data_IF_804902911091
#
_entry.id   IF_804902911091
#
_cell.length_a   1.000
_cell.length_b   1.000
_cell.length_c   1.000
_cell.angle_alpha   90.00
_cell.angle_beta   90.00
_cell.angle_gamma   90.00
#
_symmetry.space_group_name_H-M   'P 1'
#
loop_
_entity.id
_entity.type
_entity.pdbx_description
1 polymer ?
#
# COMPACT_ATOMS: atom_id res chain seq x y z
N UNK A 1 42.69 -10.72 50.66
CA UNK A 1 42.37 -11.92 50.37
C UNK A 1 41.41 -12.96 50.50
N UNK A 2 39.83 -13.18 49.47
CA UNK A 2 38.85 -13.85 49.80
C UNK A 2 38.75 -14.66 48.24
N UNK A 3 38.78 -15.98 48.37
CA UNK A 3 38.69 -16.84 47.45
C UNK A 3 36.99 -17.04 47.24
N UNK A 4 36.86 -16.71 45.57
CA UNK A 4 35.25 -17.05 45.11
C UNK A 4 35.45 -17.77 44.73
N UNK A 5 34.28 -19.32 44.78
CA UNK A 5 34.42 -20.46 44.32
C UNK A 5 33.32 -20.31 43.28
N UNK A 6 34.00 -20.87 41.77
CA UNK A 6 33.32 -21.44 41.23
C UNK A 6 32.35 -22.72 41.20
N UNK A 7 31.02 -22.57 40.94
CA UNK A 7 29.91 -23.17 40.84
C UNK A 7 30.18 -23.93 39.07
N UNK A 8 30.32 -24.73 38.85
CA UNK A 8 29.87 -24.93 37.45
C UNK A 8 28.54 -25.58 37.56
N UNK A 9 28.02 -24.75 36.56
CA UNK A 9 26.45 -25.93 36.14
C UNK A 9 26.67 -26.52 35.30
N UNK A 10 26.36 -27.78 35.19
CA UNK A 10 26.64 -28.52 33.91
C UNK A 10 25.34 -28.66 33.19
N UNK A 11 25.28 -27.97 32.20
CA UNK A 11 23.62 -27.83 31.07
C UNK A 11 24.10 -28.78 30.09
N UNK A 12 22.83 -30.12 30.28
CA UNK A 12 23.11 -30.84 29.26
C UNK A 12 21.78 -30.58 27.72
N UNK A 13 22.26 -30.38 26.90
CA UNK A 13 21.62 -29.61 25.60
C UNK A 13 21.54 -30.84 24.86
N UNK A 14 20.25 -31.55 24.77
CA UNK A 14 20.07 -32.81 24.03
C UNK A 14 19.92 -31.83 22.44
N UNK A 15 20.63 -32.21 21.36
CA UNK A 15 20.70 -31.50 20.30
C UNK A 15 19.45 -32.35 19.20
N UNK A 16 18.59 -31.76 18.72
CA UNK A 16 17.59 -32.73 17.78
C UNK A 16 17.97 -32.29 16.15
N UNK A 17 18.69 -33.99 15.70
CA UNK A 17 19.46 -33.60 14.98
C UNK A 17 17.84 -33.84 13.81
N UNK A 18 17.18 -32.50 12.91
CA UNK A 18 16.58 -32.90 11.81
C UNK A 18 16.80 -32.78 10.83
N UNK A 19 16.69 -33.86 10.10
CA UNK A 19 17.42 -34.56 8.70
C UNK A 19 16.52 -33.55 7.88
N UNK A 20 16.58 -33.04 6.97
CA UNK A 20 16.27 -32.08 5.52
C UNK A 20 16.13 -33.18 4.54
N UNK A 21 15.44 -34.07 4.22
CA UNK A 21 15.51 -34.73 3.09
C UNK A 21 14.71 -33.55 2.00
N UNK A 22 15.69 -32.67 1.43
CA UNK A 22 15.02 -32.08 -0.19
C UNK A 22 14.74 -33.29 -1.35
N UNK A 23 13.26 -33.25 -1.79
CA UNK A 23 12.65 -33.64 -2.59
C UNK A 23 12.05 -32.87 -3.73
N UNK A 24 13.12 -32.45 -4.75
CA UNK A 24 12.33 -31.80 -5.68
C UNK A 24 11.14 -32.59 -6.25
N UNK A 25 10.06 -32.36 -6.38
CA UNK A 25 8.81 -32.66 -6.94
C UNK A 25 8.69 -31.68 -7.66
N UNK A 26 8.66 -31.73 -8.89
CA UNK A 26 8.39 -31.27 -10.35
C UNK A 26 6.63 -31.54 -10.18
N UNK A 27 5.74 -30.28 -9.65
CA UNK A 27 3.82 -30.39 -10.02
C UNK A 27 3.91 -30.14 -11.46
N UNK A 28 3.50 -30.95 -11.78
CA UNK A 28 2.86 -30.49 -13.27
C UNK A 28 1.90 -30.82 -12.71
N UNK A 29 0.62 -29.23 -13.28
CA UNK A 29 -0.94 -29.56 -13.17
C UNK A 29 -1.14 -30.10 -14.41
N UNK A 30 -1.66 -31.05 -14.42
CA UNK A 30 -2.60 -31.83 -15.36
C UNK A 30 -4.05 -31.78 -15.65
N UNK A 31 -4.14 -30.82 -16.17
CA UNK A 31 -6.07 -30.70 -16.27
C UNK A 31 -6.70 -31.95 -16.59
N UNK A 32 -7.51 -32.80 -16.35
CA UNK A 32 -7.80 -33.49 -16.49
C UNK A 32 -9.27 -33.17 -17.49
N UNK A 33 -9.82 -33.72 -19.13
CA UNK A 33 -10.50 -33.61 -19.89
C UNK A 33 -11.80 -34.09 -19.40
N UNK A 34 -13.24 -33.21 -19.46
CA UNK A 34 -14.47 -33.98 -19.13
C UNK A 34 -14.61 -34.48 -20.87
N UNK A 35 -14.95 -35.44 -20.86
CA UNK A 35 -15.27 -35.85 -22.22
C UNK A 35 -17.16 -35.53 -22.03
N UNK A 36 -17.34 -35.15 -23.26
CA UNK A 36 -18.88 -34.91 -23.49
C UNK A 36 -18.68 -34.41 -25.26
N UNK A 37 -19.80 -35.72 -25.58
CA UNK A 37 -20.06 -35.72 -27.12
C UNK A 37 -20.19 -35.61 -28.27
N UNK A 38 -19.50 -35.40 -29.57
CA UNK A 38 -19.58 -34.66 -30.08
C UNK A 38 -20.81 -34.86 -31.35
N UNK A 39 -21.25 -33.89 -31.44
CA UNK A 39 -22.00 -33.01 -32.97
C UNK A 39 -21.52 -32.48 -33.57
N UNK A 40 -21.40 -32.97 -35.12
CA UNK A 40 -20.97 -32.71 -35.64
C UNK A 40 -22.07 -31.71 -36.53
N UNK A 41 -21.32 -30.11 -36.69
CA UNK A 41 -22.78 -29.53 -37.76
C UNK A 41 -21.33 -28.62 -38.59
N UNK A 42 -21.05 -28.40 -39.40
CA UNK A 42 -20.75 -27.59 -40.64
C UNK A 42 -19.90 -26.37 -40.52
N UNK A 43 -19.04 -26.08 -40.91
CA UNK A 43 -17.98 -24.84 -41.03
C UNK A 43 -19.17 -23.75 -41.54
N UNK A 44 -18.64 -22.66 -40.78
CA UNK A 44 -18.67 -21.01 -41.40
C UNK A 44 -17.17 -20.31 -40.81
N UNK A 45 -16.29 -20.46 -41.77
CA UNK A 45 -14.81 -19.65 -41.13
C UNK A 45 -15.16 -18.05 -41.43
N UNK A 46 -15.56 -17.14 -39.66
CA UNK A 46 -16.12 -16.36 -39.95
C UNK A 46 -14.79 -15.65 -38.71
N UNK A 47 -13.73 -15.19 -39.37
CA UNK A 47 -12.63 -14.58 -38.53
C UNK A 47 -13.61 -13.82 -37.68
N UNK A 48 -13.88 -14.17 -36.50
CA UNK A 48 -14.49 -13.06 -35.11
C UNK A 48 -13.26 -13.45 -33.90
N UNK A 49 -11.93 -12.18 -34.85
CA UNK A 49 -11.40 -11.58 -33.56
C UNK A 49 -12.25 -10.88 -32.75
N UNK A 50 -12.40 -11.68 -31.81
CA UNK A 50 -13.75 -11.05 -30.47
C UNK A 50 -12.65 -10.21 -29.96
N UNK A 51 -12.58 -8.90 -30.39
CA UNK A 51 -12.03 -7.54 -29.41
C UNK A 51 -12.03 -8.02 -27.84
N UNK A 52 -11.13 -8.72 -27.25
CA UNK A 52 -11.32 -8.93 -25.84
C UNK A 52 -10.84 -7.53 -25.04
N UNK A 53 -11.79 -6.94 -24.57
CA UNK A 53 -11.71 -5.51 -23.87
C UNK A 53 -10.66 -6.12 -22.25
N UNK A 54 -9.63 -5.93 -22.08
CA UNK A 54 -9.20 -6.02 -20.68
C UNK A 54 -9.97 -5.04 -19.56
N UNK A 55 -10.08 -5.79 -18.41
CA UNK A 55 -10.31 -4.74 -17.58
C UNK A 55 -9.81 -5.52 -16.12
N UNK A 56 -9.48 -4.40 -15.83
CA UNK A 56 -8.73 -4.45 -14.48
C UNK A 56 -9.27 -3.65 -13.09
N UNK A 57 -9.09 -3.92 -12.16
CA UNK A 57 -9.21 -3.91 -10.61
C UNK A 57 -8.04 -3.27 -10.09
N UNK A 58 -7.97 -2.12 -9.83
CA UNK A 58 -6.97 -1.51 -8.85
C UNK A 58 -7.13 -1.18 -7.71
N UNK A 59 -6.70 -1.16 -6.44
CA UNK A 59 -6.78 -0.83 -4.94
C UNK A 59 -5.87 -0.31 -4.36
N UNK A 60 -6.73 0.73 -3.80
CA UNK A 60 -4.96 1.68 -3.57
C UNK A 60 -5.40 2.10 -1.72
N UNK A 61 -4.40 2.26 -0.97
CA UNK A 61 -4.77 2.93 0.29
C UNK A 61 -4.02 3.57 0.66
N UNK A 62 -4.04 4.74 1.67
CA UNK A 62 -3.59 5.71 2.20
C UNK A 62 -2.33 5.40 3.37
N UNK A 63 -2.43 6.25 4.00
CA UNK A 63 -1.20 6.12 4.89
C UNK A 63 -1.51 4.96 6.02
N UNK A 64 -0.55 3.73 6.51
CA UNK A 64 -0.31 2.84 7.37
C UNK A 64 0.31 3.22 8.23
N UNK A 65 -0.03 3.53 9.55
CA UNK A 65 0.60 3.97 10.60
C UNK A 65 0.25 3.17 11.67
N UNK A 66 0.93 2.93 12.68
CA UNK A 66 0.84 2.16 13.46
C UNK A 66 1.54 3.33 14.97
N UNK A 67 1.00 3.97 15.82
CA UNK A 67 0.62 4.61 16.57
C UNK A 67 1.04 3.47 18.31
N UNK A 68 1.65 4.39 19.67
CA UNK A 68 1.86 3.60 20.25
C UNK A 68 0.68 2.85 21.16
N UNK A 69 -0.57 3.32 21.01
CA UNK A 69 -1.75 3.36 21.51
C UNK A 69 -2.48 1.88 20.58
N UNK A 70 -1.99 2.29 19.32
CA UNK A 70 -2.26 0.87 18.52
C UNK A 70 -2.01 -0.41 18.66
N UNK A 71 -0.21 -0.48 19.12
CA UNK A 71 0.54 -1.34 19.48
C UNK A 71 0.13 -2.26 20.29
N UNK A 72 -0.58 -0.82 21.87
CA UNK A 72 -0.76 -1.85 22.91
C UNK A 72 -2.03 -2.18 22.68
N UNK A 73 -2.97 -1.75 21.76
CA UNK A 73 -4.25 -2.44 21.84
C UNK A 73 -4.17 -3.67 20.51
N UNK A 74 -3.29 -3.67 19.72
CA UNK A 74 -2.55 -4.84 19.08
C UNK A 74 -2.25 -6.37 20.20
N UNK A 75 -1.60 -5.71 21.06
CA UNK A 75 -0.89 -6.83 22.66
C UNK A 75 -1.35 -8.07 22.86
N UNK A 76 -1.14 -9.11 22.94
CA UNK A 76 -1.63 -10.23 23.08
C UNK A 76 -1.60 -11.02 24.65
N UNK A 77 -2.09 -11.28 25.10
CA UNK A 77 -1.82 -12.11 26.39
C UNK A 77 -0.29 -12.82 26.72
N UNK A 78 -0.28 -13.58 25.43
CA UNK A 78 1.15 -14.72 25.33
C UNK A 78 2.58 -13.40 24.79
N UNK A 79 2.23 -12.28 24.90
CA UNK A 79 3.19 -11.65 24.15
C UNK A 79 3.22 -11.09 22.86
N UNK A 80 2.55 -12.00 22.17
CA UNK A 80 2.24 -11.39 20.58
C UNK A 80 1.89 -10.25 20.18
N UNK A 81 1.59 -9.95 19.30
CA UNK A 81 0.54 -8.95 18.49
C UNK A 81 -0.53 -9.22 17.54
N UNK A 82 -1.34 -8.98 17.80
CA UNK A 82 -2.53 -9.41 16.07
C UNK A 82 -2.94 -7.69 15.98
N UNK A 83 -3.21 -7.37 14.70
CA UNK A 83 -3.81 -6.43 13.83
C UNK A 83 -4.67 -6.92 13.11
N UNK A 84 -4.98 -8.16 13.20
CA UNK A 84 -6.58 -8.58 11.68
C UNK A 84 -7.35 -8.10 12.02
N UNK A 85 -8.01 -7.70 13.38
CA UNK A 85 -8.96 -6.94 13.48
C UNK A 85 -9.41 -5.52 13.36
N UNK A 86 -7.97 -5.15 12.98
CA UNK A 86 -8.31 -3.99 12.35
C UNK A 86 -9.04 -3.83 10.97
N UNK A 87 -8.81 -4.51 10.39
CA UNK A 87 -9.02 -4.58 8.68
C UNK A 87 -10.28 -5.74 8.04
N UNK A 88 -10.54 -5.86 9.07
CA UNK A 88 -11.59 -6.97 8.91
C UNK A 88 -12.57 -7.05 7.38
N UNK A 89 -13.51 -5.44 8.32
CA UNK A 89 -14.30 -4.73 7.59
C UNK A 89 -14.11 -4.10 6.18
N UNK A 90 -12.90 -4.07 6.19
CA UNK A 90 -12.31 -3.34 4.73
C UNK A 90 -11.91 -4.57 3.96
N UNK A 91 -11.54 -5.50 4.81
CA UNK A 91 -10.75 -7.06 3.66
C UNK A 91 -11.51 -7.26 2.84
N UNK A 92 -12.85 -7.13 2.49
CA UNK A 92 -13.44 -7.41 1.56
C UNK A 92 -13.60 -6.51 0.19
N UNK A 93 -12.95 -4.91 0.73
CA UNK A 93 -12.92 -4.16 -0.54
C UNK A 93 -11.64 -4.48 -1.40
N UNK A 94 -10.45 -4.71 -0.49
CA UNK A 94 -8.84 -5.07 -0.60
C UNK A 94 -8.85 -6.57 -1.08
N UNK A 95 -9.77 -7.51 -0.94
CA UNK A 95 -8.89 -8.84 -1.14
C UNK A 95 -9.53 -8.91 -2.71
N UNK A 96 -10.54 -8.05 -2.95
CA UNK A 96 -11.15 -8.36 -4.84
C UNK A 96 -10.67 -7.91 -5.94
N UNK A 97 -9.73 -6.86 -5.16
CA UNK A 97 -8.46 -6.41 -5.93
C UNK A 97 -7.79 -7.45 -7.22
N UNK A 98 -7.28 -7.23 -8.19
CA UNK A 98 -6.45 -7.63 -8.92
C UNK A 98 -4.83 -7.12 -8.62
N UNK A 99 -4.74 -6.21 -8.01
CA UNK A 99 -3.74 -5.44 -7.34
C UNK A 99 -4.25 -4.07 -6.27
N UNK A 100 -3.43 -4.88 -4.86
CA UNK A 100 -3.12 -3.51 -3.91
C UNK A 100 -2.47 -3.40 -3.60
N UNK A 101 -2.25 -2.06 -3.46
CA UNK A 101 -1.22 -1.11 -2.79
C UNK A 101 -1.88 -0.52 -1.94
N UNK A 102 -0.99 -0.31 -0.83
CA UNK A 102 -0.73 0.83 0.15
C UNK A 102 0.63 1.38 0.64
N UNK A 103 0.54 2.72 1.13
CA UNK A 103 1.99 3.46 1.52
C UNK A 103 1.96 3.13 2.77
N UNK A 104 2.78 2.28 3.01
CA UNK A 104 3.25 1.98 4.82
C UNK A 104 4.30 2.88 5.60
N UNK A 105 3.65 3.86 5.85
CA UNK A 105 4.26 4.61 6.84
C UNK A 105 4.92 4.50 8.11
N UNK A 106 5.26 3.31 8.42
CA UNK A 106 6.09 3.18 9.68
C UNK A 106 7.28 2.18 9.33
N UNK A 107 8.17 1.78 10.00
CA UNK A 107 8.92 0.77 9.73
C UNK A 107 9.09 -0.66 10.36
N UNK A 108 9.59 -1.83 10.20
CA UNK A 108 9.63 -2.80 10.82
C UNK A 108 11.21 -2.83 11.93
N UNK A 109 11.29 -2.22 12.61
CA UNK A 109 12.26 -1.94 13.01
C UNK A 109 12.87 -2.54 14.14
N UNK A 110 12.37 -3.98 14.74
CA UNK A 110 12.16 -4.55 15.87
C UNK A 110 12.09 -4.03 17.26
N UNK A 111 11.84 -4.80 17.95
CA UNK A 111 11.67 -4.21 19.74
C UNK A 111 12.95 -3.40 19.98
N UNK A 112 12.71 -2.10 21.07
CA UNK A 112 11.43 -1.61 21.51
C UNK A 112 10.37 -1.36 20.28
N UNK A 113 9.24 -1.68 20.34
CA UNK A 113 7.91 -1.35 19.61
C UNK A 113 8.30 0.51 19.82
N UNK A 114 7.67 1.18 18.81
CA UNK A 114 7.65 2.54 19.49
C UNK A 114 6.41 3.20 18.09
N UNK A 115 5.84 4.09 18.85
CA UNK A 115 5.15 5.02 17.48
C UNK A 115 5.89 6.30 17.39
N UNK A 116 4.77 7.68 16.84
CA UNK A 116 5.56 8.60 16.72
C UNK A 116 6.44 8.87 17.87
N UNK A 117 7.48 9.84 17.63
CA UNK A 117 7.87 10.20 16.32
C UNK A 117 8.97 9.42 15.65
N UNK A 118 9.38 8.37 16.13
CA UNK A 118 10.33 7.45 15.75
C UNK A 118 9.75 6.21 15.70
N UNK A 119 8.40 5.92 14.48
CA UNK A 119 8.08 4.30 14.41
C UNK A 119 8.81 2.70 14.27
N UNK A 120 8.36 2.03 14.82
CA UNK A 120 8.76 0.45 15.12
C UNK A 120 7.82 -0.40 15.19
N UNK A 121 6.70 -0.61 14.20
CA UNK A 121 5.63 -1.49 14.00
C UNK A 121 6.28 -3.10 14.59
N UNK A 122 4.92 -3.51 15.51
CA UNK A 122 5.07 -5.29 15.40
C UNK A 122 5.00 -6.01 13.71
N UNK A 123 5.62 -6.74 13.39
CA UNK A 123 5.38 -7.66 12.11
C UNK A 123 4.57 -8.25 11.87
N UNK A 124 3.59 -8.51 13.37
CA UNK A 124 2.52 -9.11 13.00
C UNK A 124 1.46 -7.64 12.63
N UNK A 125 1.72 -6.69 11.99
CA UNK A 125 0.92 -5.98 11.06
C UNK A 125 1.19 -6.15 9.87
N UNK A 126 2.76 -6.28 9.25
CA UNK A 126 2.44 -6.93 8.03
C UNK A 126 1.68 -8.21 7.72
N UNK A 127 1.88 -8.98 8.39
CA UNK A 127 0.99 -10.23 8.75
C UNK A 127 -0.36 -10.02 8.38
N UNK A 128 -0.66 -8.70 9.06
CA UNK A 128 -2.29 -8.71 8.70
C UNK A 128 -2.97 -7.90 7.54
N UNK A 129 -1.53 -7.12 6.91
CA UNK A 129 -1.78 -6.25 6.14
C UNK A 129 -1.90 -7.57 4.98
N UNK A 130 -1.27 -8.65 4.92
CA UNK A 130 -1.23 -9.38 3.70
C UNK A 130 -2.58 -10.19 3.86
N UNK A 131 -3.20 -10.70 5.19
CA UNK A 131 -4.48 -11.06 5.25
C UNK A 131 -5.59 -10.42 4.49
N UNK A 132 -5.07 -9.25 4.73
CA UNK A 132 -6.22 -7.89 4.14
C UNK A 132 -6.26 -7.76 2.68
N UNK A 133 -5.30 -8.85 1.78
CA UNK A 133 -5.18 -8.92 0.53
C UNK A 133 -4.22 -7.66 -0.10
N UNK A 134 -3.65 -7.03 0.83
CA UNK A 134 -1.87 -6.36 0.53
C UNK A 134 -1.19 -7.03 -0.84
N UNK A 135 -0.58 -6.80 -2.13
CA UNK A 135 0.10 -7.41 -2.84
C UNK A 135 1.08 -6.34 -2.80
N UNK A 136 1.22 -4.97 -2.56
CA UNK A 136 2.43 -4.30 -2.81
C UNK A 136 2.40 -3.21 -1.36
N UNK A 137 3.23 -2.75 -0.96
CA UNK A 137 3.25 -1.56 -0.03
C UNK A 137 4.64 -0.64 -0.68
N UNK A 138 4.52 0.24 -0.66
CA UNK A 138 5.57 1.32 -0.91
C UNK A 138 6.00 1.95 0.19
N UNK A 139 7.27 2.20 0.43
CA UNK A 139 8.09 2.43 1.64
C UNK A 139 8.56 3.76 1.85
N UNK A 140 8.79 4.61 0.65
CA UNK A 140 9.23 5.55 0.19
C UNK A 140 8.31 6.98 0.74
N UNK A 141 8.89 7.21 2.33
CA UNK A 141 7.87 8.14 3.01
C UNK A 141 8.88 9.10 4.57
N UNK A 142 8.30 9.77 4.95
CA UNK A 142 9.04 10.77 5.73
C UNK A 142 9.70 9.18 6.99
N UNK A 143 9.17 8.51 6.97
CA UNK A 143 9.42 7.68 8.58
C UNK A 143 10.42 6.48 7.70
N UNK A 144 10.50 6.39 6.52
CA UNK A 144 11.69 5.60 5.74
C UNK A 144 12.72 5.31 6.40
N UNK A 145 13.16 6.72 7.19
CA UNK A 145 14.44 6.07 8.20
C UNK A 145 14.72 5.96 9.32
N UNK A 146 13.48 5.57 10.11
CA UNK A 146 12.88 6.41 11.66
C UNK A 146 13.96 4.88 12.25
N UNK A 147 14.20 3.92 12.18
CA UNK A 147 14.78 2.77 12.24
C UNK A 147 16.20 2.44 12.06
N UNK A 148 16.48 3.39 11.26
CA UNK A 148 18.23 3.42 9.94
C UNK A 148 18.03 2.43 9.27
N UNK A 149 19.26 2.19 9.06
CA UNK A 149 19.78 1.01 8.08
C UNK A 149 19.13 -0.34 8.44
N UNK A 150 18.86 -0.18 9.65
CA UNK A 150 18.02 -1.81 10.34
C UNK A 150 16.93 -1.80 10.22
N UNK A 151 16.32 -0.67 9.97
CA UNK A 151 14.83 -0.51 10.03
C UNK A 151 14.20 -0.61 8.70
N UNK A 152 14.80 -0.03 7.61
CA UNK A 152 15.02 -0.32 5.78
C UNK A 152 14.97 -1.54 5.89
N UNK A 153 16.31 -2.36 6.18
CA UNK A 153 16.27 -4.02 5.39
C UNK A 153 15.66 -4.61 5.60
N UNK A 154 15.35 -4.38 7.32
CA UNK A 154 14.13 -5.37 7.82
C UNK A 154 13.06 -4.79 7.50
N UNK A 155 12.55 -4.02 7.67
CA UNK A 155 10.88 -3.74 6.64
C UNK A 155 11.16 -4.36 5.22
N UNK A 156 11.79 -4.38 4.10
CA UNK A 156 12.04 -5.14 3.01
C UNK A 156 11.96 -6.81 3.47
N UNK A 157 12.63 -7.24 4.05
CA UNK A 157 13.04 -8.61 5.01
C UNK A 157 11.70 -8.91 4.93
N UNK A 158 10.85 -8.61 6.15
CA UNK A 158 9.45 -8.92 6.38
C UNK A 158 8.52 -8.96 5.54
N UNK A 159 8.29 -8.09 4.56
CA UNK A 159 7.57 -7.95 3.18
C UNK A 159 7.72 -9.09 2.46
N UNK A 160 9.08 -8.85 2.21
CA UNK A 160 9.81 -10.63 1.46
C UNK A 160 9.21 -12.01 1.77
N UNK A 161 9.25 -11.71 2.86
CA UNK A 161 9.06 -13.07 3.76
C UNK A 161 7.78 -13.54 3.48
N UNK A 162 6.85 -12.58 3.28
CA UNK A 162 5.22 -12.59 3.04
C UNK A 162 4.82 -12.60 1.79
N UNK A 163 5.77 -12.74 0.89
CA UNK A 163 5.36 -11.92 -0.55
C UNK A 163 4.32 -11.09 -0.73
N UNK A 164 4.61 -9.93 -0.31
CA UNK A 164 3.88 -8.46 -0.58
C UNK A 164 5.66 -7.49 -0.84
N UNK A 165 5.32 -7.54 -2.18
CA UNK A 165 5.91 -6.96 -3.32
C UNK A 165 6.65 -5.10 -2.55
N UNK A 166 7.90 -4.87 -2.77
CA UNK A 166 8.06 -3.14 -1.92
C UNK A 166 8.40 -2.14 -3.33
N UNK A 167 8.33 -0.99 -3.05
CA UNK A 167 9.34 -0.15 -3.72
C UNK A 167 9.02 0.93 -3.18
N UNK A 168 10.43 1.94 -3.60
CA UNK A 168 10.68 3.27 -3.24
C UNK A 168 11.86 3.36 -1.72
N UNK A 169 12.35 2.03 -1.18
CA UNK A 169 13.25 1.90 -0.39
C UNK A 169 14.12 0.56 -0.55
N UNK A 170 15.53 0.29 -1.27
CA UNK A 170 16.31 -0.48 -1.35
C UNK A 170 17.23 -0.70 -0.41
N UNK A 171 17.79 -2.03 -0.04
CA UNK A 171 19.31 -2.62 1.45
C UNK A 171 20.43 -1.86 0.03
N UNK A 172 20.54 -1.75 -0.98
CA UNK A 172 21.21 -1.01 -1.89
C UNK A 172 21.07 -0.79 -3.30
N UNK A 173 22.14 0.77 -3.61
CA UNK A 173 21.67 1.00 -5.14
C UNK A 173 21.47 -0.44 -5.98
N UNK A 174 22.38 -1.19 -5.74
CA UNK A 174 22.14 -2.56 -7.02
C UNK A 174 20.92 -3.00 -7.08
N UNK A 175 20.48 -3.62 -5.53
CA UNK A 175 19.23 -3.57 -5.26
C UNK A 175 17.87 -3.07 -5.97
N UNK A 176 18.15 -1.39 -5.82
CA UNK A 176 17.22 -1.01 -6.23
C UNK A 176 17.28 -0.63 -8.34
N UNK A 177 18.50 -0.95 -8.59
CA UNK A 177 18.61 -0.93 -10.18
C UNK A 177 18.12 -2.20 -10.97
N UNK A 178 17.85 -3.37 -9.72
CA UNK A 178 17.14 -4.48 -10.29
C UNK A 178 15.49 -4.25 -9.85
N UNK A 179 14.92 -3.65 -8.83
CA UNK A 179 13.31 -3.77 -8.24
C UNK A 179 13.54 -2.55 -8.88
N UNK A 180 13.67 -1.53 -9.63
CA UNK A 180 13.11 0.11 -9.53
C UNK A 180 12.90 -0.35 -11.81
N UNK A 181 12.13 0.23 -12.07
CA UNK A 181 10.73 0.39 -12.09
C UNK A 181 9.94 -1.02 -11.07
N UNK A 182 9.03 -1.14 -10.12
CA UNK A 182 8.46 -2.70 -9.32
C UNK A 182 7.36 -3.20 -10.67
N UNK A 183 7.73 -3.71 -11.73
CA UNK A 183 6.22 -4.64 -12.67
C UNK A 183 5.27 -5.45 -12.00
N UNK A 184 4.56 -5.04 -12.17
CA UNK A 184 3.61 -6.00 -11.81
C UNK A 184 2.20 -6.75 -12.98
N UNK A 185 2.76 -7.75 -12.95
CA UNK A 185 1.98 -8.76 -14.53
C UNK A 185 0.66 -8.73 -13.95
N UNK A 186 -0.05 -7.86 -14.41
CA UNK A 186 -1.91 -8.34 -13.79
C UNK A 186 -2.66 -8.56 -15.18
N UNK A 187 -3.11 -10.15 -15.10
CA UNK A 187 -3.79 -10.65 -15.74
C UNK A 187 -3.17 -10.54 -17.63
N UNK A 188 -1.85 -10.71 -17.52
CA UNK A 188 -0.95 -10.83 -18.51
C UNK A 188 -0.93 -8.99 -19.30
N UNK A 189 -1.10 -7.82 -18.06
CA UNK A 189 -1.11 -6.90 -18.67
C UNK A 189 0.22 -5.89 -17.36
N UNK A 190 1.17 -5.20 -17.81
CA UNK A 190 2.59 -5.24 -17.23
C UNK A 190 2.22 -3.34 -16.40
N UNK A 191 2.10 -2.98 -15.17
CA UNK A 191 1.87 -2.20 -14.99
C UNK A 191 3.11 -1.93 -14.25
N UNK A 192 3.66 -0.92 -14.28
CA UNK A 192 5.16 -0.42 -13.79
C UNK A 192 4.77 0.90 -12.27
N UNK A 193 5.01 0.40 -11.23
CA UNK A 193 4.66 1.02 -9.90
C UNK A 193 5.74 1.73 -9.72
N UNK A 194 5.65 2.69 -8.97
CA UNK A 194 6.93 3.76 -8.13
C UNK A 194 6.53 4.15 -6.80
N UNK A 195 7.66 4.53 -6.27
CA UNK A 195 7.26 5.29 -4.98
C UNK A 195 8.07 6.52 -5.02
N UNK A 196 7.66 7.70 -4.74
CA UNK A 196 8.97 8.72 -4.12
C UNK A 196 8.85 9.59 -2.91
N UNK A 197 9.30 10.04 -2.22
CA UNK A 197 9.30 11.01 -1.00
C UNK A 197 10.31 12.49 -1.24
N UNK A 198 9.26 13.47 -0.60
CA UNK A 198 9.72 14.79 -0.41
C UNK A 198 11.16 14.26 0.61
N UNK A 199 11.00 13.86 1.71
CA UNK A 199 12.19 13.61 2.59
C UNK A 199 12.14 12.60 3.81
N UNK A 200 13.10 12.11 4.64
CA UNK A 200 13.00 11.67 5.46
C UNK A 200 12.87 12.32 7.09
N UNK A 201 12.10 13.01 7.32
CA UNK A 201 11.94 13.93 8.51
C UNK A 201 13.41 14.09 9.18
N UNK A 202 14.11 14.94 7.59
CA UNK A 202 15.59 15.28 8.22
C UNK A 202 16.36 14.37 8.47
N UNK A 203 16.10 12.67 8.98
CA UNK A 203 17.42 11.72 9.05
C UNK A 203 17.42 11.63 7.75
N UNK A 204 18.91 11.59 7.62
CA UNK A 204 20.43 10.95 7.04
C UNK A 204 19.75 9.51 6.11
N UNK A 205 19.58 9.11 4.90
CA UNK A 205 19.42 8.35 4.47
C UNK A 205 21.10 7.43 4.85
N UNK A 206 20.93 6.44 5.56
CA UNK A 206 21.99 5.66 5.69
C UNK A 206 22.83 4.37 4.87
N UNK A 207 24.02 4.73 4.12
CA UNK A 207 24.77 3.52 3.60
C UNK A 207 24.65 2.60 3.74
N UNK A 208 24.36 1.51 3.00
CA UNK A 208 24.52 1.85 1.64
C UNK A 208 23.24 1.59 1.17
N UNK A 209 21.88 1.56 2.39
CA UNK A 209 20.88 1.68 1.96
C UNK A 209 19.73 3.05 0.83
N UNK A 210 18.82 2.92 -0.18
CA UNK A 210 18.25 3.57 -0.45
C UNK A 210 16.81 4.29 -0.49
N UNK A 211 16.57 5.68 -0.01
CA UNK A 211 15.35 5.92 -0.27
C UNK A 211 15.06 6.60 -1.78
N UNK A 212 13.98 6.02 -2.13
CA UNK A 212 13.78 6.99 -3.78
C UNK A 212 13.12 8.54 -3.34
N UNK A 213 13.90 9.68 -3.00
CA UNK A 213 13.00 10.53 -3.07
C UNK A 213 13.12 11.34 -4.46
N UNK A 214 11.91 11.93 -4.18
CA UNK A 214 11.42 13.26 -5.64
C UNK A 214 12.98 13.94 -6.04
N UNK A 215 12.85 13.45 -7.38
CA UNK A 215 14.47 13.84 -8.17
C UNK A 215 13.82 13.84 -9.41
N UNK A 216 13.60 14.57 -10.44
CA UNK A 216 13.01 14.82 -11.54
C UNK A 216 13.75 13.95 -12.50
N UNK A 217 15.04 14.00 -12.23
CA UNK A 217 16.38 13.38 -13.88
C UNK A 217 16.12 11.41 -13.53
N UNK A 218 15.99 11.51 -12.14
CA UNK A 218 16.13 9.90 -11.44
C UNK A 218 14.30 9.14 -12.09
N UNK A 219 13.61 10.23 -11.37
CA UNK A 219 12.15 9.71 -12.31
C UNK A 219 11.87 9.81 -13.25
N UNK A 220 12.75 10.81 -14.10
CA UNK A 220 12.16 10.83 -15.87
C UNK A 220 12.94 9.12 -16.27
N UNK A 221 14.06 8.85 -15.90
CA UNK A 221 15.04 8.02 -16.54
C UNK A 221 14.30 6.72 -15.68
N UNK A 222 13.50 6.79 -14.57
CA UNK A 222 12.88 5.08 -14.18
C UNK A 222 11.73 4.90 -14.87
N UNK A 223 11.28 6.46 -15.65
CA UNK A 223 9.98 6.34 -16.28
C UNK A 223 9.97 5.49 -17.73
N UNK A 224 11.66 6.18 -18.24
CA UNK A 224 12.02 5.80 -19.85
C UNK A 224 12.07 3.94 -19.57
N UNK A 225 13.08 3.73 -18.44
CA UNK A 225 13.31 2.65 -17.85
C UNK A 225 11.81 1.26 -18.19
N UNK A 226 10.44 2.08 -17.55
CA UNK A 226 9.49 1.32 -17.22
C UNK A 226 8.94 1.24 -19.10
N UNK A 227 8.91 2.26 -20.09
CA UNK A 227 8.76 1.93 -21.12
C UNK A 227 9.87 0.95 -21.74
N UNK A 228 11.07 0.79 -21.71
CA UNK A 228 11.48 -0.39 -22.50
C UNK A 228 11.78 -1.71 -21.44
N UNK A 229 10.91 -1.87 -21.02
CA UNK A 229 10.37 -3.15 -19.87
C UNK A 229 9.17 -3.26 -20.51
N UNK A 230 8.42 -2.70 -21.43
CA UNK A 230 7.00 -2.64 -22.29
C UNK A 230 5.72 -2.45 -21.06
N UNK A 231 6.36 -1.62 -19.85
CA UNK A 231 5.04 -1.00 -19.08
C UNK A 231 3.72 -0.47 -19.75
N UNK A 232 2.39 -0.82 -19.90
CA UNK A 232 1.62 -0.70 -20.52
C UNK A 232 0.74 0.28 -19.63
N UNK A 233 1.05 0.55 -18.00
CA UNK A 233 0.18 1.42 -17.47
C UNK A 233 1.29 1.54 -16.18
N UNK A 234 1.30 2.96 -15.86
CA UNK A 234 2.64 4.09 -14.84
C UNK A 234 2.10 4.41 -13.81
N UNK A 235 2.40 4.07 -12.72
CA UNK A 235 1.77 4.11 -11.29
C UNK A 235 2.90 5.23 -10.49
N UNK A 236 2.90 6.06 -9.97
CA UNK A 236 3.30 6.76 -9.00
C UNK A 236 2.63 6.79 -7.67
N UNK A 237 2.96 6.89 -6.85
CA UNK A 237 2.99 6.68 -5.30
C UNK A 237 3.72 7.52 -4.99
N UNK A 238 3.30 8.52 -4.53
CA UNK A 238 4.23 10.10 -4.25
C UNK A 238 3.86 10.54 -2.62
N UNK A 239 4.49 10.83 -1.82
CA UNK A 239 4.42 11.26 -0.14
C UNK A 239 5.13 12.61 -0.49
N UNK A 240 4.17 13.64 -0.41
CA UNK A 240 4.52 15.08 -0.46
C UNK A 240 3.67 16.25 0.07
N UNK A 241 3.59 17.34 -0.03
CA UNK A 241 2.42 18.77 0.20
C UNK A 241 3.16 18.74 1.76
N UNK A 242 1.91 19.19 2.81
CA UNK A 242 2.50 19.33 4.04
C UNK A 242 1.26 18.84 5.13
N UNK A 243 1.47 18.32 6.21
CA UNK A 243 0.50 17.88 7.00
C UNK A 243 -0.70 18.94 6.97
N UNK A 244 -1.99 18.25 7.48
CA UNK A 244 -3.30 18.61 7.46
C UNK A 244 -3.51 19.50 6.81
N UNK A 245 -2.98 19.81 5.45
CA UNK A 245 -3.54 20.98 4.47
C UNK A 245 -4.93 19.71 3.61
N UNK A 246 -6.00 20.96 3.75
CA UNK A 246 -6.82 20.04 2.52
C UNK A 246 -7.07 20.41 1.48
N UNK A 247 -6.12 21.51 1.08
CA UNK A 247 -5.94 21.70 -0.68
C UNK A 247 -4.67 21.18 -1.08
N UNK A 248 -4.25 21.11 -2.04
CA UNK A 248 -3.07 20.58 -2.81
C UNK A 248 -2.08 21.78 -2.80
N UNK A 249 -1.06 22.20 -2.00
CA UNK A 249 -0.11 23.59 -2.59
C UNK A 249 0.45 23.07 -4.06
N UNK A 250 0.81 24.43 -4.33
CA UNK A 250 1.74 24.95 -5.61
C UNK A 250 2.75 23.73 -6.26
N UNK A 251 3.52 23.50 -5.14
CA UNK A 251 4.61 22.50 -5.36
C UNK A 251 3.97 20.84 -5.91
N UNK A 252 2.83 20.87 -4.94
CA UNK A 252 2.04 19.18 -6.07
C UNK A 252 1.74 19.72 -6.97
N UNK A 253 0.90 20.64 -7.00
CA UNK A 253 0.32 21.04 -8.45
C UNK A 253 0.87 20.68 -10.09
N UNK A 254 2.56 21.63 -9.42
CA UNK A 254 3.60 21.84 -10.38
C UNK A 254 4.16 20.56 -11.14
N UNK A 255 4.24 19.53 -9.91
CA UNK A 255 4.94 18.06 -9.49
C UNK A 255 3.40 16.96 -10.98
N UNK A 256 2.67 17.60 -10.30
CA UNK A 256 1.47 16.55 -10.56
C UNK A 256 1.67 16.97 -12.21
N UNK A 257 1.52 17.87 -12.60
CA UNK A 257 1.99 18.14 -14.25
C UNK A 257 2.71 17.99 -14.96
N UNK A 258 3.77 17.91 -14.72
CA UNK A 258 5.01 18.00 -15.05
C UNK A 258 5.35 16.20 -14.98
N UNK A 259 4.68 15.09 -14.21
CA UNK A 259 4.38 13.71 -14.10
C UNK A 259 3.44 13.60 -15.13
N UNK A 260 2.68 13.59 -15.17
CA UNK A 260 1.56 13.91 -16.65
C UNK A 260 2.43 14.08 -17.74
N UNK A 261 3.12 15.17 -17.91
CA UNK A 261 3.54 15.21 -19.32
C UNK A 261 4.81 14.57 -19.54
N UNK A 262 5.58 13.79 -18.50
CA UNK A 262 6.16 12.24 -18.74
C UNK A 262 5.76 10.97 -18.97
N UNK A 263 4.32 11.50 -19.77
CA UNK A 263 3.41 10.25 -19.08
C UNK A 263 2.88 9.49 -18.23
N UNK A 264 2.92 9.72 -16.94
CA UNK A 264 2.09 9.18 -15.98
C UNK A 264 0.46 9.22 -15.93
N UNK A 265 0.20 7.68 -16.05
CA UNK A 265 -1.11 7.53 -15.88
C UNK A 265 -2.09 7.55 -14.82
N UNK A 266 -1.70 7.40 -13.72
CA UNK A 266 -1.92 7.63 -12.03
C UNK A 266 -0.76 8.18 -11.36
N UNK A 267 -0.87 9.36 -10.51
CA UNK A 267 -0.26 9.59 -9.56
C UNK A 267 -1.23 9.68 -8.55
N UNK A 268 -0.78 8.84 -7.38
CA UNK A 268 -1.54 8.39 -5.94
C UNK A 268 -0.70 9.37 -4.87
N UNK A 269 -1.32 10.78 -3.97
CA UNK A 269 -0.52 11.19 -3.20
C UNK A 269 -1.05 10.95 -2.15
N UNK A 270 0.32 10.65 -0.90
CA UNK A 270 -0.23 10.80 0.85
C UNK A 270 0.98 11.40 1.63
N UNK A 271 0.90 11.52 2.50
CA UNK A 271 1.72 12.59 3.56
C UNK A 271 0.70 13.35 4.00
N UNK A 272 0.05 14.23 3.34
CA UNK A 272 -1.22 15.50 4.48
C UNK A 272 -1.99 14.63 5.43
N UNK A 273 -2.32 13.56 5.75
CA UNK A 273 -3.02 12.51 6.58
C UNK A 273 -3.77 13.05 6.46
N UNK A 274 -4.55 14.10 5.54
CA UNK A 274 -6.29 14.10 5.04
C UNK A 274 -6.33 13.87 3.57
N UNK A 275 -7.66 13.74 3.33
CA UNK A 275 -8.00 13.53 1.30
C UNK A 275 -7.97 15.30 1.53
N UNK A 276 -7.20 15.01 -0.17
CA UNK A 276 -7.11 16.37 -0.73
C UNK A 276 -7.86 15.67 -1.95
N UNK A 277 -8.37 16.67 -2.96
CA UNK A 277 -8.95 16.60 -3.99
C UNK A 277 -8.12 15.82 -4.96
N UNK A 278 -9.08 15.16 -6.24
CA UNK A 278 -8.87 14.61 -7.11
C UNK A 278 -9.09 15.40 -8.53
N UNK A 279 -7.69 14.91 -9.64
CA UNK A 279 -7.93 15.48 -10.65
C UNK A 279 -7.92 14.81 -11.87
N UNK A 280 -8.40 15.45 -13.35
CA UNK A 280 -7.98 14.53 -14.45
C UNK A 280 -6.69 15.84 -15.16
N UNK A 281 -5.93 15.40 -14.91
CA UNK A 281 -4.56 16.40 -15.51
C UNK A 281 -4.36 16.47 -17.47
N UNK A 282 -4.90 17.15 -18.07
CA UNK A 282 -4.14 17.09 -19.41
C UNK A 282 -2.70 17.01 -19.59
N UNK A 283 -2.37 16.15 -20.43
CA UNK A 283 -1.03 15.61 -20.70
C UNK A 283 -0.43 16.64 -21.84
N UNK A 284 0.84 17.43 -22.16
CA UNK A 284 1.10 18.01 -22.67
C UNK A 284 1.27 17.47 -24.57
N UNK A 285 0.32 17.96 -25.40
CA UNK A 285 0.08 17.59 -26.88
C UNK A 285 -0.80 16.20 -26.86
N UNK A 286 -1.43 15.65 -26.02
CA UNK A 286 -2.45 14.84 -25.66
C UNK A 286 -4.04 15.23 -25.24
N UNK A 287 -5.27 15.16 -26.72
CA UNK A 287 -5.85 15.22 -26.29
C UNK A 287 -7.18 14.62 -25.17
N UNK A 288 -6.69 13.23 -25.47
CA UNK A 288 -7.93 12.37 -25.13
C UNK A 288 -8.07 11.71 -23.54
N UNK A 289 -6.80 11.47 -23.82
CA UNK A 289 -6.54 10.64 -21.96
C UNK A 289 -5.40 11.37 -21.44
N UNK A 290 -6.34 11.70 -20.21
CA UNK A 290 -5.35 12.45 -19.09
C UNK A 290 -4.55 11.50 -17.82
N UNK A 291 -3.61 12.36 -17.13
CA UNK A 291 -3.73 11.32 -16.20
C UNK A 291 -4.22 11.52 -15.10
N UNK A 292 -4.88 10.81 -14.09
CA UNK A 292 -5.87 10.68 -12.60
C UNK A 292 -4.56 11.36 -11.80
N UNK A 293 -4.84 11.90 -10.96
CA UNK A 293 -4.13 12.39 -9.84
C UNK A 293 -5.36 12.34 -8.75
N UNK A 294 -4.93 11.87 -7.50
CA UNK A 294 -5.78 12.30 -6.38
C UNK A 294 -4.38 12.70 -4.91
N UNK A 295 -4.39 13.49 -4.67
CA UNK A 295 -3.25 14.82 -4.35
C UNK A 295 -3.04 14.10 -2.35
N UNK A 296 -3.89 13.57 -1.83
CA UNK A 296 -3.62 12.68 -0.74
C UNK A 296 -4.83 12.03 -0.72
N UNK A 297 -4.70 10.51 0.10
CA UNK A 297 -5.68 9.61 0.13
C UNK A 297 -5.41 9.63 1.51
N UNK A 298 -5.10 10.81 2.36
CA UNK A 298 -5.37 10.26 4.09
C UNK A 298 -4.98 9.25 4.67
N UNK A 299 -5.04 9.09 5.89
CA UNK A 299 -4.91 8.13 6.59
C UNK A 299 -5.67 6.99 6.22
N UNK A 300 -5.32 5.82 5.96
CA UNK A 300 -5.76 4.37 5.91
C UNK A 300 -5.85 3.90 7.43
N UNK A 301 -5.18 3.93 8.18
CA UNK A 301 -5.24 3.69 9.59
C UNK A 301 -3.92 4.77 10.38
N UNK A 302 -4.21 4.97 11.20
CA UNK A 302 -3.57 5.71 12.35
C UNK A 302 -4.54 6.55 13.36
N UNK A 303 -3.49 6.49 14.64
CA UNK A 303 -4.45 7.25 15.96
C UNK A 303 -4.19 8.52 16.04
N UNK A 304 -3.92 9.41 15.21
CA UNK A 304 -4.26 10.38 14.83
C UNK A 304 -5.43 11.03 15.06
N UNK A 305 -6.09 11.72 15.78
CA UNK A 305 -7.62 12.04 15.89
C UNK A 305 -7.80 13.61 15.76
N UNK A 306 -6.69 14.55 15.53
CA UNK A 306 -6.74 15.94 15.68
C UNK A 306 -6.06 16.69 14.40
N UNK A 307 -6.71 16.99 13.44
CA UNK A 307 -8.18 17.46 13.00
C UNK A 307 -8.59 16.34 12.95
N UNK A 308 -10.11 16.23 13.00
CA UNK A 308 -11.24 15.10 12.48
C UNK A 308 -10.63 14.61 11.22
N UNK A 309 -10.37 15.14 9.96
CA UNK A 309 -9.95 14.64 8.92
C UNK A 309 -8.88 13.56 8.97
N UNK A 310 -8.39 13.28 9.95
CA UNK A 310 -7.51 12.40 10.35
C UNK A 310 -7.73 11.40 10.76
N UNK A 311 -9.08 11.33 11.70
CA UNK A 311 -9.14 9.65 11.87
C UNK A 311 -9.97 8.63 10.46
N UNK A 312 -9.42 9.12 9.50
CA UNK A 312 -9.43 7.65 8.60
C UNK A 312 -8.88 8.84 6.90
N UNK A 313 -9.44 7.99 6.02
CA UNK A 313 -9.34 8.47 4.36
C UNK A 313 -10.13 7.60 3.84
N UNK A 314 -9.50 7.31 2.31
CA UNK A 314 -9.93 6.55 1.48
C UNK A 314 -9.09 5.07 0.96
N UNK A 315 -10.24 4.21 0.80
CA UNK A 315 -9.91 3.08 -0.17
C UNK A 315 -9.96 3.79 -1.77
N UNK A 316 -9.06 4.11 -2.86
CA UNK A 316 -9.66 4.19 -3.94
C UNK A 316 -9.52 3.05 -4.84
N UNK A 317 -10.54 2.69 -5.88
CA UNK A 317 -10.48 1.75 -6.50
C UNK A 317 -10.15 2.44 -7.66
N UNK A 318 -9.44 1.80 -9.10
CA UNK A 318 -9.40 2.46 -10.22
C UNK A 318 -9.67 1.53 -10.86
N UNK A 319 -10.78 0.90 -11.80
CA UNK A 319 -11.18 0.53 -13.07
C UNK A 319 -10.38 0.70 -14.20
N UNK A 320 -9.28 0.03 -14.94
CA UNK A 320 -8.98 0.24 -16.14
C UNK A 320 -9.57 -0.29 -16.90
N UNK A 321 -9.59 0.03 -18.06
CA UNK A 321 -10.52 -0.80 -19.31
C UNK A 321 -9.92 -0.01 -20.48
N UNK A 322 -9.32 -0.98 -21.82
CA UNK A 322 -9.15 -0.80 -23.13
C UNK A 322 -9.71 -1.69 -23.74
N UNK A 323 -10.30 -1.18 -24.92
CA UNK A 323 -11.12 -1.99 -25.98
C UNK A 323 -10.19 -2.62 -27.16
N UNK A 324 -9.05 -2.88 -26.80
CA UNK A 324 -7.69 -3.36 -27.55
C UNK A 324 -6.88 -3.29 -27.19
N UNK A 325 -5.47 -3.76 -27.47
CA UNK A 325 -4.48 -4.02 -26.75
C UNK A 325 -3.48 -2.89 -27.57
N UNK A 326 -4.11 -2.15 -28.44
CA UNK A 326 -3.39 -1.01 -29.20
C UNK A 326 -3.94 0.36 -28.47
N UNK A 327 -5.20 0.19 -27.81
CA UNK A 327 -6.00 1.46 -27.34
C UNK A 327 -5.72 1.85 -26.22
N UNK A 328 -5.61 3.19 -25.66
CA UNK A 328 -5.51 3.47 -24.62
C UNK A 328 -6.01 2.85 -23.50
N UNK A 329 -5.52 3.40 -22.05
CA UNK A 329 -6.48 2.95 -21.31
C UNK A 329 -7.34 4.17 -20.42
N UNK A 330 -8.57 3.57 -20.38
CA UNK A 330 -9.59 4.83 -19.95
C UNK A 330 -9.63 3.84 -18.19
N UNK A 331 -8.81 5.50 -17.50
CA UNK A 331 -9.44 4.90 -15.94
C UNK A 331 -10.48 5.38 -14.94
N UNK A 332 -11.59 4.54 -14.36
CA UNK A 332 -12.75 4.73 -13.80
C UNK A 332 -12.04 4.88 -12.03
N UNK A 333 -12.19 6.16 -11.50
CA UNK A 333 -11.93 6.29 -10.05
C UNK A 333 -13.16 5.40 -9.42
N UNK A 334 -12.93 5.11 -8.38
CA UNK A 334 -14.42 5.51 -7.13
C UNK A 334 -13.68 5.01 -5.75
N UNK A 335 -14.47 5.73 -5.05
CA UNK A 335 -13.99 6.75 -3.97
C UNK A 335 -15.10 5.55 -2.54
N UNK A 336 -14.30 5.04 -2.18
CA UNK A 336 -14.41 4.28 -0.44
C UNK A 336 -14.03 5.24 0.48
N UNK A 337 -14.77 5.76 1.47
CA UNK A 337 -13.93 6.62 2.63
C UNK A 337 -13.81 5.60 4.16
N UNK A 338 -12.90 6.08 4.37
CA UNK A 338 -12.55 5.07 5.83
C UNK A 338 -12.34 5.48 6.91
N UNK A 339 -13.42 5.23 7.87
CA UNK A 339 -13.45 5.43 9.27
C UNK A 339 -12.80 4.86 10.41
N UNK A 340 -11.68 5.53 11.21
CA UNK A 340 -10.85 4.54 12.04
C UNK A 340 -12.18 4.66 13.72
N UNK A 341 -12.05 4.01 13.76
CA UNK A 341 -13.11 3.82 14.83
C UNK A 341 -11.91 3.41 16.29
N UNK A 342 -12.36 3.68 17.12
CA UNK A 342 -11.11 3.74 18.37
C UNK A 342 -12.27 3.87 19.32
N UNK A 343 -12.06 2.65 20.09
CA UNK A 343 -12.99 2.83 21.64
C UNK A 343 -12.16 2.34 22.67
N UNK A 344 -12.71 1.92 23.77
CA UNK A 344 -11.87 0.92 24.47
C UNK A 344 -13.48 0.54 25.25
N UNK A 345 -13.45 -0.62 24.90
CA UNK A 345 -14.42 -1.46 25.37
C UNK A 345 -13.40 -2.64 26.51
N UNK A 346 -14.44 -2.11 27.99
CA UNK A 346 -13.29 -2.89 29.26
C UNK A 346 -12.45 -2.11 29.30
N UNK A 347 -12.25 -0.53 29.03
CA UNK A 347 -10.74 -0.29 29.56
C UNK A 347 -9.32 -0.83 28.60
N UNK A 348 -9.87 -1.49 27.51
CA UNK A 348 -8.69 -1.92 26.39
C UNK A 348 -8.97 -1.15 24.84
N UNK A 349 -8.25 -0.51 24.44
CA UNK A 349 -8.47 0.14 23.57
C UNK A 349 -8.46 -0.72 21.71
N UNK A 350 -9.62 -0.54 21.28
CA UNK A 350 -9.35 -1.16 19.96
C UNK A 350 -9.82 -0.10 18.77
N UNK A 351 -8.81 -0.76 17.66
CA UNK A 351 -8.84 0.23 16.31
C UNK A 351 -9.86 -1.04 15.08
N UNK A 352 -10.90 -0.04 15.02
CA UNK A 352 -11.41 -0.67 13.48
C UNK A 352 -11.44 0.17 12.46
N UNK A 353 -11.20 -0.20 11.39
CA UNK A 353 -11.58 0.66 10.03
C UNK A 353 -12.76 0.03 9.33
N UNK A 354 -13.73 1.15 8.99
CA UNK A 354 -14.94 0.81 8.77
C UNK A 354 -15.20 1.87 7.48
N UNK A 355 -15.63 1.11 6.32
CA UNK A 355 -15.87 1.69 4.90
C UNK A 355 -17.53 2.60 5.46
N UNK A 356 -17.19 4.00 5.12
CA UNK A 356 -18.52 4.76 5.44
C UNK A 356 -19.03 5.28 4.26
N UNK A 357 -20.25 5.83 3.91
CA UNK A 357 -20.51 7.29 2.99
C UNK A 357 -20.37 8.54 3.82
N UNK A 358 -20.54 9.25 2.98
CA UNK A 358 -20.55 10.85 3.51
C UNK A 358 -21.90 10.89 4.20
N UNK A 359 -23.29 10.71 3.77
CA UNK A 359 -24.02 9.99 4.24
C UNK A 359 -24.37 9.81 5.38
N UNK A 360 -25.32 10.74 6.37
CA UNK A 360 -25.22 10.71 7.63
C UNK A 360 -25.48 9.40 8.57
N UNK A 361 -25.64 8.49 7.76
CA UNK A 361 -26.06 6.88 8.34
C UNK A 361 -24.33 6.32 9.21
N UNK A 362 -25.31 5.96 10.11
CA UNK A 362 -24.26 5.69 11.58
C UNK A 362 -24.23 4.17 11.22
N UNK A 363 -22.96 3.43 11.60
CA UNK A 363 -22.49 2.51 12.06
C UNK A 363 -23.25 2.01 13.00
N UNK A 364 -23.83 0.61 12.97
CA UNK A 364 -24.14 -0.32 14.11
C UNK A 364 -23.19 -0.79 15.24
N UNK A 365 -23.69 -0.04 16.26
CA UNK A 365 -22.63 -0.97 17.60
C UNK A 365 -22.07 -0.15 17.51
N UNK A 366 -21.38 1.15 17.19
CA UNK A 366 -20.44 2.37 17.56
C UNK A 366 -20.75 2.81 18.59
N UNK A 367 -20.11 3.49 19.82
CA UNK A 367 -20.34 4.48 20.79
C UNK A 367 -21.24 5.84 20.62
N UNK A 368 -21.59 6.36 20.97
CA UNK A 368 -22.29 7.75 20.90
C UNK A 368 -20.72 8.94 21.23
N UNK A 369 -20.13 8.74 21.57
CA UNK A 369 -18.94 9.58 21.26
C UNK A 369 -18.08 8.92 19.74
N UNK A 370 -18.27 7.53 19.51
CA UNK A 370 -17.35 7.97 17.88
C UNK A 370 -18.98 7.61 17.03
N UNK A 371 -20.09 7.76 17.28
CA UNK A 371 -21.19 8.37 15.92
C UNK A 371 -21.12 9.81 15.90
N UNK A 372 -20.63 10.29 17.05
CA UNK A 372 -20.53 12.02 16.76
C UNK A 372 -19.31 12.29 16.15
N UNK A 373 -18.28 11.82 16.09
CA UNK A 373 -16.91 12.13 15.57
C UNK A 373 -16.60 11.45 14.12
N UNK A 374 -17.70 10.38 13.97
CA UNK A 374 -17.89 9.83 12.83
C UNK A 374 -18.96 10.76 11.55
N UNK A 375 -19.85 11.62 12.18
CA UNK A 375 -20.72 12.75 11.62
C UNK A 375 -19.90 13.53 11.29
N UNK A 376 -18.73 14.21 12.42
CA UNK A 376 -17.86 15.32 11.84
C UNK A 376 -16.86 14.92 10.81
N UNK A 377 -16.30 13.68 10.74
CA UNK A 377 -15.33 13.35 9.53
C UNK A 377 -16.47 12.68 8.49
N UNK A 378 -17.70 12.42 8.54
CA UNK A 378 -18.38 12.86 7.17
C UNK A 378 -18.59 14.38 6.60
N UNK A 379 -19.26 15.15 7.56
CA UNK A 379 -19.17 16.89 7.25
C UNK A 379 -18.35 17.04 6.72
N UNK A 380 -16.99 16.90 7.48
CA UNK A 380 -15.31 17.31 6.72
C UNK A 380 -15.26 16.97 4.98
N UNK A 381 -15.79 15.80 4.96
CA UNK A 381 -15.19 15.31 3.78
C UNK A 381 -16.50 15.65 2.03
N UNK A 382 -17.67 15.94 3.13
CA UNK A 382 -18.51 16.30 1.65
C UNK A 382 -18.36 17.40 1.00
N UNK A 383 -17.18 17.99 1.16
CA UNK A 383 -17.03 19.70 0.72
C UNK A 383 -15.57 19.13 -0.26
N UNK A 384 -15.25 17.85 -0.34
CA UNK A 384 -13.93 17.73 -1.53
C UNK A 384 -14.23 17.81 -2.50
N UNK A 385 -13.61 18.16 -3.70
CA UNK A 385 -13.38 17.52 -5.08
C UNK A 385 -13.21 16.21 -5.75
N UNK A 386 -13.60 15.42 -5.99
CA UNK A 386 -13.04 14.11 -6.54
C UNK A 386 -13.72 14.28 -8.45
N UNK A 387 -12.40 13.59 -8.83
CA UNK A 387 -12.60 13.74 -10.26
C UNK A 387 -13.70 12.21 -10.83
N UNK A 388 -14.63 12.42 -11.29
CA UNK A 388 -15.47 11.55 -11.67
C UNK A 388 -14.55 10.51 -13.16
#
# INVERSE_FOLDING_TARGET
>A
MIKFHARTVKSTSRRLLVAVVLSAGFFALSCRPSTASQEQTSASSGDSTSLRSDTLQLVFAGDIMTHGPQIRAAAQANGDYDFTSSFEAVRPLIAQADLAVGNLETTFGGSPYSGYPMFSSPEALAVALRYSGFDVLTTANNHSCDRRAYGITHTIDVLDSLGIATTGSYRTLEERSKRTPLICSVRGVKLAIFAYTYGTNGLPIPHPTVIDTIDKERISSDLHRADSLGAEYKIVQIHWGNEYEQNPNKVQRELAQWLADQGVDAIIGSHPHVVQESARLQRQGERTHGTFVIYSMGNFISNQITPIATRGGMLLSLTLTRESKSAAWKTQPHYQYVFVEKHAPNGRSVYRLHPVGLSDTLLKGISPHESSELRAFQRYYRKISLAE
#
